data_IF_920022575954
#
_entry.id   IF_920022575954
#
_cell.length_a   1.000
_cell.length_b   1.000
_cell.length_c   1.000
_cell.angle_alpha   90.00
_cell.angle_beta   90.00
_cell.angle_gamma   90.00
#
_symmetry.space_group_name_H-M   'P 1'
#
loop_
_entity.id
_entity.type
_entity.pdbx_description
1 polymer ?
#
# COMPACT_ATOMS: atom_id res chain seq x y z
N UNK A 1 2.88 -21.46 -11.09
CA UNK A 1 1.69 -20.82 -10.05
C UNK A 1 2.12 -20.27 -8.80
N UNK A 2 2.26 -18.89 -9.13
CA UNK A 2 2.64 -18.17 -7.37
C UNK A 2 1.78 -18.87 -6.38
N UNK A 3 2.35 -17.95 -5.38
CA UNK A 3 2.17 -18.55 -3.97
C UNK A 3 0.99 -17.72 -4.01
N UNK A 4 -0.67 -18.07 -2.73
CA UNK A 4 -1.29 -16.86 -2.58
C UNK A 4 -0.56 -16.36 -1.42
N UNK A 5 -0.44 -15.05 -0.86
CA UNK A 5 0.07 -14.61 0.20
C UNK A 5 -0.88 -13.59 0.44
N UNK A 6 -1.42 -13.77 2.09
CA UNK A 6 -2.24 -12.64 2.72
C UNK A 6 -1.84 -11.54 2.99
N UNK A 7 -2.40 -10.17 2.58
CA UNK A 7 -1.17 -9.10 3.43
C UNK A 7 -1.09 -9.18 4.40
N UNK A 8 -0.13 -8.50 5.32
CA UNK A 8 0.17 -8.14 7.00
C UNK A 8 -0.41 -6.91 6.83
N UNK A 9 -1.34 -7.00 8.18
CA UNK A 9 -1.48 -6.09 8.80
C UNK A 9 -0.86 -4.81 9.73
N UNK A 10 -0.92 -3.66 9.47
CA UNK A 10 0.02 -2.24 10.56
C UNK A 10 -0.82 -2.67 11.54
N UNK A 11 -0.09 -2.26 12.93
CA UNK A 11 -0.54 -2.03 13.71
C UNK A 11 -0.93 -0.01 14.05
N UNK A 12 -1.29 0.35 15.25
CA UNK A 12 -1.89 2.14 15.32
C UNK A 12 -0.72 2.43 16.16
N UNK A 13 -1.06 3.94 15.93
CA UNK A 13 0.20 4.59 16.24
C UNK A 13 1.84 4.68 16.05
N UNK A 14 2.36 5.24 16.97
CA UNK A 14 3.93 4.96 17.15
C UNK A 14 4.30 4.19 17.77
N UNK A 15 5.66 3.33 17.40
CA UNK A 15 6.34 2.56 17.89
C UNK A 15 6.98 2.78 19.12
N UNK A 16 7.38 1.77 20.30
CA UNK A 16 7.62 2.86 21.56
C UNK A 16 9.15 2.64 21.53
N UNK A 17 9.88 3.64 22.25
CA UNK A 17 11.65 3.89 22.08
C UNK A 17 11.72 4.50 20.54
N UNK A 18 13.33 4.07 20.39
CA UNK A 18 14.15 4.66 18.98
C UNK A 18 13.90 4.34 17.84
N UNK A 19 13.69 4.70 16.78
CA UNK A 19 13.25 4.70 15.53
C UNK A 19 14.63 4.56 14.95
N UNK A 20 15.48 4.14 15.36
CA UNK A 20 16.75 4.07 13.78
C UNK A 20 16.68 2.86 13.44
N UNK A 21 16.43 1.79 14.10
CA UNK A 21 15.66 0.37 13.34
C UNK A 21 14.32 0.29 13.00
N UNK A 22 14.27 1.57 12.40
CA UNK A 22 12.38 1.63 11.29
C UNK A 22 12.69 2.58 9.97
N UNK A 23 12.15 1.76 9.16
CA UNK A 23 11.77 2.54 7.78
C UNK A 23 10.52 3.78 8.13
N UNK A 24 10.20 4.45 7.53
CA UNK A 24 9.01 5.61 7.07
C UNK A 24 8.85 5.63 5.75
N UNK A 25 7.55 5.67 5.60
CA UNK A 25 7.09 5.41 4.17
C UNK A 25 5.49 6.31 4.67
N UNK A 26 5.32 6.91 2.57
CA UNK A 26 4.08 7.41 3.33
C UNK A 26 3.07 6.29 3.13
N UNK A 27 1.84 6.57 3.55
CA UNK A 27 0.66 6.02 3.59
C UNK A 27 -0.12 7.11 2.51
N UNK A 28 -0.38 5.85 1.51
CA UNK A 28 -1.07 6.18 0.52
C UNK A 28 -2.69 5.80 0.62
N UNK A 29 -3.25 5.97 -0.11
CA UNK A 29 -4.97 6.63 0.04
C UNK A 29 -5.81 5.66 -1.36
N UNK A 30 -5.35 4.19 -0.90
CA UNK A 30 -5.82 3.42 -2.44
C UNK A 30 -6.52 2.20 -2.43
N UNK A 31 -6.53 1.55 -2.98
CA UNK A 31 -6.59 -0.17 -2.96
C UNK A 31 -5.54 -0.99 -2.75
N UNK A 32 -5.25 -1.60 -1.19
CA UNK A 32 -4.02 -2.83 -1.30
C UNK A 32 -4.34 -3.69 -1.98
N UNK A 33 -3.59 -3.98 -2.52
CA UNK A 33 -3.75 -5.36 -3.27
C UNK A 33 -2.41 -6.37 -2.81
N UNK A 34 -2.87 -7.97 -3.40
CA UNK A 34 -1.55 -8.21 -3.56
C UNK A 34 -1.20 -8.84 -5.07
N UNK A 35 -0.29 -8.58 -6.07
CA UNK A 35 -0.51 -8.67 -7.28
C UNK A 35 0.89 -10.15 -7.37
N UNK A 36 0.10 -11.08 -8.14
CA UNK A 36 1.03 -12.28 -8.63
C UNK A 36 1.05 -11.77 -10.07
N UNK A 37 2.62 -11.48 -10.08
CA UNK A 37 3.27 -11.92 -11.90
C UNK A 37 3.88 -12.73 -12.28
N UNK A 38 3.80 -13.39 -13.24
CA UNK A 38 4.30 -14.90 -13.70
C UNK A 38 4.63 -14.19 -14.94
N UNK A 39 5.35 -14.26 -15.60
CA UNK A 39 5.68 -13.73 -17.02
C UNK A 39 4.96 -13.52 -17.71
N UNK A 40 4.25 -12.63 -17.42
CA UNK A 40 3.21 -11.96 -17.80
C UNK A 40 1.55 -12.01 -17.77
N UNK A 41 1.47 -13.34 -17.35
CA UNK A 41 0.31 -13.85 -16.17
C UNK A 41 0.03 -12.72 -15.00
N UNK A 42 -0.76 -11.73 -14.92
CA UNK A 42 -1.31 -10.84 -13.54
C UNK A 42 -2.41 -11.27 -13.28
N UNK A 43 -2.50 -12.00 -11.67
CA UNK A 43 -3.38 -11.74 -10.71
C UNK A 43 -3.53 -10.97 -9.49
N UNK A 44 -4.17 -10.27 -9.57
CA UNK A 44 -4.27 -9.30 -8.18
C UNK A 44 -5.29 -9.70 -7.57
N UNK A 45 -5.28 -9.65 -6.22
CA UNK A 45 -6.08 -9.60 -5.21
C UNK A 45 -6.31 -8.70 -4.15
N UNK A 46 -7.80 -8.45 -3.60
CA UNK A 46 -7.61 -7.02 -2.51
C UNK A 46 -7.30 -7.89 -1.19
N UNK A 47 -7.35 -7.19 -0.48
CA UNK A 47 -6.82 -7.16 1.10
C UNK A 47 -7.97 -8.31 1.62
N UNK A 48 -9.17 -8.38 1.05
CA UNK A 48 -10.13 -9.68 1.74
C UNK A 48 -10.36 -10.29 0.44
N UNK A 49 -9.07 -10.96 -0.06
CA UNK A 49 -8.99 -11.72 -1.58
C UNK A 49 -10.01 -12.16 -2.02
N UNK A 50 -10.39 -11.04 -2.82
CA UNK A 50 -11.26 -10.99 -3.89
C UNK A 50 -10.23 -10.41 -5.10
N UNK A 51 -10.27 -11.25 -6.19
CA UNK A 51 -9.84 -10.90 -7.08
C UNK A 51 -9.89 -9.55 -8.02
N UNK A 52 -9.41 -8.78 -8.55
CA UNK A 52 -9.41 -7.42 -9.10
C UNK A 52 -9.83 -7.92 -10.72
N UNK A 53 -10.37 -6.91 -11.43
CA UNK A 53 -10.64 -7.45 -12.78
C UNK A 53 -9.36 -6.42 -13.02
N UNK A 54 -8.81 -7.55 -14.41
CA UNK A 54 -7.24 -6.78 -14.92
C UNK A 54 -7.22 -5.44 -15.30
N UNK A 55 -8.40 -4.55 -15.17
CA UNK A 55 -8.36 -2.44 -15.92
C UNK A 55 -7.46 -2.20 -15.01
N UNK A 56 -6.40 -1.77 -16.13
CA UNK A 56 -5.37 -0.82 -15.52
C UNK A 56 -4.36 -1.77 -15.20
N UNK A 57 -3.94 -2.71 -14.79
CA UNK A 57 -2.82 -3.65 -14.61
C UNK A 57 -2.37 -4.33 -16.27
N UNK A 58 -3.03 -4.53 -17.23
CA UNK A 58 -2.49 -4.49 -18.37
C UNK A 58 -1.11 -3.80 -18.52
N UNK A 59 -0.49 -3.20 -18.09
CA UNK A 59 1.03 -2.99 -18.43
C UNK A 59 1.66 -3.43 -17.77
N UNK A 60 1.59 -4.12 -16.59
CA UNK A 60 2.13 -5.31 -15.79
C UNK A 60 2.23 -6.78 -16.76
N UNK A 61 1.23 -6.96 -17.58
CA UNK A 61 1.44 -8.02 -18.30
C UNK A 61 2.91 -8.05 -19.46
N UNK A 62 3.33 -6.79 -19.19
CA UNK A 62 4.91 -6.79 -20.31
C UNK A 62 6.05 -6.92 -19.41
N UNK A 63 5.90 -7.45 -18.30
CA UNK A 63 7.03 -7.72 -17.87
C UNK A 63 7.48 -9.20 -17.65
N UNK A 64 8.68 -9.58 -17.70
CA UNK A 64 9.07 -10.87 -17.66
C UNK A 64 9.07 -10.70 -16.62
N UNK A 65 8.48 -11.31 -15.52
CA UNK A 65 9.11 -11.30 -13.68
C UNK A 65 7.97 -12.35 -13.10
N UNK A 66 8.87 -12.91 -12.47
CA UNK A 66 8.07 -14.13 -11.27
C UNK A 66 8.36 -13.70 -10.33
N UNK A 67 6.79 -12.85 -9.63
CA UNK A 67 6.88 -11.96 -8.60
C UNK A 67 5.80 -12.01 -7.64
N UNK A 68 5.74 -11.74 -6.40
CA UNK A 68 4.22 -11.11 -5.87
C UNK A 68 4.74 -10.24 -5.07
N UNK A 69 4.10 -9.13 -5.50
CA UNK A 69 3.98 -7.30 -4.67
C UNK A 69 3.07 -7.70 -3.60
N UNK A 70 3.02 -6.78 -2.99
CA UNK A 70 2.72 -5.78 -2.16
C UNK A 70 2.08 -4.74 -2.00
N UNK A 71 0.93 -4.08 -2.88
CA UNK A 71 1.28 -2.77 -3.32
C UNK A 71 -0.26 -2.01 -3.33
N UNK A 72 0.09 -0.82 -3.20
CA UNK A 72 -1.82 -0.33 -3.34
C UNK A 72 -1.71 0.66 -4.79
N UNK A 73 -3.48 0.38 -5.49
CA UNK A 73 -3.43 0.55 -6.26
C UNK A 73 -4.49 2.05 -6.18
N UNK A 74 -3.22 3.31 -6.98
CA UNK A 74 -4.03 3.98 -6.93
C UNK A 74 -4.54 5.34 -8.25
N UNK A 75 -5.08 6.52 -8.22
CA UNK A 75 -5.70 6.86 -9.05
C UNK A 75 -4.97 7.96 -9.26
N UNK A 76 -4.00 8.54 -10.08
CA UNK A 76 -3.21 10.25 -9.97
C UNK A 76 -1.99 9.98 -8.88
N UNK A 77 -1.44 10.90 -8.45
CA UNK A 77 -0.77 11.36 -7.27
C UNK A 77 -0.67 11.19 -6.04
N UNK A 78 -1.19 10.05 -5.73
CA UNK A 78 -1.83 9.28 -4.11
C UNK A 78 -1.91 10.56 -3.27
N UNK A 79 -3.13 11.49 -3.78
CA UNK A 79 -4.05 12.39 -3.13
C UNK A 79 -4.93 11.74 -2.33
N UNK A 80 -5.94 12.20 -1.36
CA UNK A 80 -6.64 11.79 -0.73
C UNK A 80 -7.89 11.73 -1.68
N UNK A 81 -8.00 12.26 -2.14
CA UNK A 81 -9.13 12.47 -3.80
C UNK A 81 -8.86 10.78 -4.70
N UNK A 82 -7.73 10.29 -4.60
CA UNK A 82 -7.44 9.52 -5.21
C UNK A 82 -8.51 7.90 -4.82
N UNK A 83 -8.48 7.99 -3.81
CA UNK A 83 -9.34 6.80 -3.12
C UNK A 83 -10.71 6.52 -3.97
N UNK A 84 -11.46 7.62 -3.86
CA UNK A 84 -12.41 7.75 -4.23
C UNK A 84 -12.78 7.56 -6.15
N UNK A 85 -11.79 8.23 -6.63
CA UNK A 85 -11.39 7.97 -8.15
C UNK A 85 -11.18 6.52 -8.54
N UNK A 86 -10.46 5.93 -7.96
CA UNK A 86 -10.00 4.56 -7.86
C UNK A 86 -11.09 3.67 -7.85
N UNK A 87 -12.49 4.13 -6.72
CA UNK A 87 -13.56 3.56 -6.66
C UNK A 87 -14.93 3.22 -7.96
N UNK A 88 -14.38 4.67 -8.16
CA UNK A 88 -15.28 4.76 -9.15
C UNK A 88 -15.26 4.70 -10.60
N UNK A 89 -13.34 4.61 -10.69
CA UNK A 89 -13.44 3.91 -12.77
C UNK A 89 -13.25 2.03 -12.12
N UNK A 90 -13.28 1.56 -11.04
CA UNK A 90 -13.37 0.37 -10.79
C UNK A 90 -14.54 -0.36 -10.98
N UNK A 91 -15.62 0.36 -10.77
CA UNK A 91 -17.38 0.16 -10.97
C UNK A 91 -17.36 1.06 -12.32
N UNK A 92 -16.36 1.38 -13.04
CA UNK A 92 -16.96 2.04 -13.91
C UNK A 92 -16.63 1.76 -15.63
N UNK A 93 -15.92 0.47 -15.47
CA UNK A 93 -15.40 0.14 -16.43
C UNK A 93 -14.54 0.61 -17.82
N UNK A 94 -14.18 2.18 -16.89
CA UNK A 94 -13.32 2.69 -17.73
C UNK A 94 -11.81 2.40 -18.11
N UNK A 95 -11.16 1.83 -18.53
CA UNK A 95 -9.85 1.88 -18.82
C UNK A 95 -8.75 2.82 -18.30
N UNK A 96 -7.43 2.75 -17.90
CA UNK A 96 -6.78 4.37 -17.53
C UNK A 96 -6.41 4.76 -16.45
N UNK A 97 -5.56 5.08 -16.11
CA UNK A 97 -4.70 5.82 -15.09
C UNK A 97 -4.79 5.15 -13.66
N UNK A 98 -5.05 3.82 -13.38
CA UNK A 98 -4.45 3.50 -12.00
C UNK A 98 -2.86 3.25 -11.84
N UNK A 99 -2.34 3.30 -11.05
CA UNK A 99 -1.02 3.36 -10.84
C UNK A 99 -0.49 2.38 -9.61
N UNK A 100 0.14 1.42 -9.84
CA UNK A 100 0.61 0.10 -9.01
C UNK A 100 1.97 0.63 -7.90
N UNK A 101 1.85 1.19 -7.01
CA UNK A 101 2.88 1.60 -6.09
C UNK A 101 2.96 0.17 -5.40
N UNK A 102 4.08 -0.08 -5.64
CA UNK A 102 4.45 -1.26 -4.54
C UNK A 102 5.32 -0.89 -3.66
N UNK A 103 5.10 -1.31 -2.25
CA UNK A 103 5.70 -1.00 -1.11
C UNK A 103 6.58 -2.55 -0.29
N UNK A 104 6.30 -3.39 -0.79
CA UNK A 104 7.30 -4.84 -0.16
C UNK A 104 7.12 -6.01 -1.44
N UNK A 105 8.29 -6.88 -1.59
CA UNK A 105 8.19 -7.73 -2.13
C UNK A 105 8.17 -8.88 -1.68
N UNK A 106 7.23 -10.10 -2.06
CA UNK A 106 6.92 -11.41 -0.94
C UNK A 106 7.75 -12.55 -1.30
N UNK A 107 7.86 -12.39 -2.86
CA UNK A 107 8.41 -13.79 -3.08
C UNK A 107 9.07 -13.09 -4.84
N UNK A 108 10.09 -14.05 -5.17
CA UNK A 108 10.94 -13.89 -6.76
C UNK A 108 11.25 -14.90 -6.96
N UNK A 109 11.28 -15.60 -8.24
CA UNK A 109 11.94 -16.50 -8.69
C UNK A 109 11.80 -17.87 -8.09
N UNK A 110 11.11 -18.49 -7.17
CA UNK A 110 10.87 -19.44 -6.79
C UNK A 110 11.53 -19.52 -5.26
N UNK A 111 11.76 -17.96 -5.02
CA UNK A 111 12.24 -17.98 -2.99
C UNK A 111 11.02 -17.00 -2.49
N UNK A 112 10.60 -17.53 -1.69
CA UNK A 112 9.55 -16.92 -0.38
C UNK A 112 10.57 -15.90 0.44
N UNK A 113 10.32 -14.91 0.23
CA UNK A 113 10.74 -13.21 0.65
C UNK A 113 10.15 -13.21 2.19
N UNK A 114 9.02 -13.81 2.63
CA UNK A 114 8.41 -13.40 3.66
C UNK A 114 8.95 -13.30 4.72
N UNK A 115 10.08 -14.36 4.77
CA UNK A 115 11.10 -14.51 6.18
C UNK A 115 12.33 -13.83 5.98
N UNK A 116 12.37 -13.20 4.94
CA UNK A 116 13.55 -11.96 5.21
C UNK A 116 13.19 -11.00 5.86
N UNK A 117 14.42 -10.01 6.53
CA UNK A 117 13.69 -8.48 7.20
C UNK A 117 13.35 -7.71 6.09
N UNK A 118 12.63 -7.22 6.43
CA UNK A 118 12.22 -5.88 5.53
C UNK A 118 13.18 -5.14 4.80
N UNK A 119 14.31 -4.92 5.25
CA UNK A 119 15.49 -4.03 4.55
C UNK A 119 15.97 -4.93 3.09
N UNK A 120 15.65 -6.61 3.50
CA UNK A 120 16.43 -7.06 2.33
C UNK A 120 15.55 -7.45 1.19
N UNK A 121 13.86 -7.44 1.39
CA UNK A 121 13.40 -7.15 1.27
C UNK A 121 13.18 -5.89 0.04
N UNK A 122 13.32 -5.06 0.32
CA UNK A 122 12.91 -3.82 0.08
C UNK A 122 14.19 -3.54 -0.79
N UNK A 123 15.69 -4.17 -0.79
CA UNK A 123 16.75 -3.39 -1.29
C UNK A 123 16.26 -4.79 -2.61
N UNK A 124 15.79 -5.96 -2.80
CA UNK A 124 15.02 -6.92 -4.06
C UNK A 124 14.21 -6.01 -4.85
N UNK A 125 13.42 -5.57 -4.09
CA UNK A 125 11.86 -4.46 -4.94
C UNK A 125 12.94 -3.48 -5.50
N UNK A 126 13.67 -2.58 -4.93
CA UNK A 126 14.07 -1.20 -5.49
C UNK A 126 15.01 -1.65 -6.79
N UNK A 127 15.52 -3.04 -6.57
CA UNK A 127 16.41 -3.76 -7.72
C UNK A 127 15.61 -4.11 -9.01
N UNK A 128 13.74 -4.15 -8.58
CA UNK A 128 13.25 -4.22 -9.65
C UNK A 128 13.19 -3.53 -11.32
N UNK A 129 13.20 -4.04 -12.14
CA UNK A 129 13.29 -3.26 -13.56
C UNK A 129 11.64 -3.37 -13.51
N UNK A 130 10.75 -2.38 -13.14
CA UNK A 130 9.62 -1.96 -13.54
C UNK A 130 8.78 -1.48 -14.22
N UNK A 131 9.64 -1.14 -15.28
CA UNK A 131 9.53 -0.14 -16.55
C UNK A 131 9.13 0.88 -16.40
N UNK A 132 8.74 1.73 -15.91
CA UNK A 132 7.30 2.91 -15.69
C UNK A 132 6.25 1.98 -15.34
N UNK A 133 6.28 0.69 -15.66
CA UNK A 133 4.69 0.29 -15.32
C UNK A 133 4.35 -0.03 -13.80
N UNK A 134 4.80 0.13 -12.82
CA UNK A 134 4.57 0.30 -11.64
C UNK A 134 5.59 1.37 -10.99
N UNK A 135 5.60 1.68 -9.81
CA UNK A 135 6.66 2.53 -8.73
C UNK A 135 6.61 2.23 -7.80
N UNK A 136 8.17 2.08 -7.01
CA UNK A 136 8.10 1.76 -5.74
C UNK A 136 7.97 2.80 -5.06
N UNK A 137 7.46 2.93 -3.88
CA UNK A 137 6.91 3.78 -2.75
C UNK A 137 8.10 4.25 -2.22
N UNK A 138 8.22 5.64 -1.94
CA UNK A 138 9.88 6.23 -1.72
C UNK A 138 9.96 5.52 -0.01
N UNK A 139 11.10 5.24 0.78
CA UNK A 139 10.77 5.24 1.78
C UNK A 139 12.70 6.42 2.74
N UNK A 140 12.12 6.16 3.79
CA UNK A 140 13.03 7.20 4.32
C UNK A 140 13.53 6.39 5.65
N UNK A 141 14.76 7.22 6.16
CA UNK A 141 14.60 6.43 7.49
C UNK A 141 13.85 7.08 8.50
N UNK A 142 13.44 6.43 9.59
CA UNK A 142 12.42 6.12 10.44
C UNK A 142 12.09 7.72 11.44
N UNK A 143 13.72 8.14 11.93
CA UNK A 143 13.86 9.43 12.36
C UNK A 143 13.10 10.39 11.75
N UNK A 144 12.86 10.71 10.16
CA UNK A 144 12.33 11.69 9.72
C UNK A 144 10.57 11.67 9.47
N UNK A 145 10.09 10.66 10.44
CA UNK A 145 8.67 10.19 10.25
C UNK A 145 8.09 11.49 10.84
N UNK A 146 8.18 12.77 11.67
CA UNK A 146 7.78 13.92 12.15
C UNK A 146 7.46 14.90 10.62
N UNK A 147 8.34 15.15 9.86
CA UNK A 147 8.88 15.49 8.70
C UNK A 147 8.09 15.09 7.98
N UNK A 148 8.44 13.89 7.29
CA UNK A 148 7.15 13.47 6.57
C UNK A 148 6.24 13.46 6.27
N UNK A 149 5.57 12.90 8.19
CA UNK A 149 4.14 13.42 8.30
C UNK A 149 3.52 14.69 7.93
N UNK A 150 4.28 15.71 8.07
CA UNK A 150 3.75 17.05 7.98
C UNK A 150 4.22 17.05 6.17
N UNK A 151 4.75 16.86 5.78
CA UNK A 151 4.95 16.74 4.41
C UNK A 151 3.30 15.85 3.41
N UNK A 152 3.31 14.87 4.34
CA UNK A 152 2.22 14.02 3.97
C UNK A 152 0.21 14.82 4.25
N UNK A 153 0.87 15.45 5.47
CA UNK A 153 -0.56 16.40 6.14
C UNK A 153 -0.73 17.97 5.09
N UNK A 154 0.51 17.81 4.68
CA UNK A 154 0.15 19.77 3.85
C UNK A 154 -0.12 19.03 2.49
N UNK A 155 0.13 17.59 2.06
CA UNK A 155 -0.20 17.15 0.09
C UNK A 155 -1.71 16.88 0.43
N UNK A 156 -2.51 16.57 1.69
CA UNK A 156 -3.30 15.88 2.10
C UNK A 156 -3.26 14.47 2.13
N UNK A 157 -2.75 13.16 2.28
CA UNK A 157 -2.08 12.09 2.40
C UNK A 157 -2.97 11.71 3.98
N UNK A 158 -3.00 10.27 3.73
CA UNK A 158 -3.79 9.95 4.83
C UNK A 158 -2.50 9.55 6.07
N UNK A 159 -1.28 9.90 5.66
CA UNK A 159 0.12 9.79 6.60
C UNK A 159 0.79 8.91 6.28
N UNK A 160 1.29 7.96 7.51
CA UNK A 160 3.03 7.54 6.67
C UNK A 160 2.55 6.35 7.60
N UNK A 161 3.49 4.97 7.45
CA UNK A 161 4.09 3.90 7.70
C UNK A 161 5.05 3.27 8.00
N UNK A 162 5.27 3.20 9.19
CA UNK A 162 6.49 2.61 9.67
C UNK A 162 6.78 1.44 9.74
N UNK A 163 8.06 1.13 9.23
CA UNK A 163 8.27 -0.39 9.48
C UNK A 163 9.69 -0.68 9.97
N UNK A 164 9.33 -1.81 11.05
CA UNK A 164 10.74 -1.71 11.48
C UNK A 164 11.62 -2.95 10.24
N UNK A 165 13.12 -2.42 10.16
CA UNK A 165 13.67 -2.69 9.21
C UNK A 165 14.21 -4.40 9.02
N UNK A 166 14.75 -4.45 10.39
CA UNK A 166 14.37 -6.55 10.84
C UNK A 166 13.83 -7.59 10.63
N UNK A 167 12.52 -7.04 10.53
CA UNK A 167 11.45 -7.52 10.79
C UNK A 167 10.81 -8.41 9.42
N UNK A 168 10.41 -9.88 9.61
CA UNK A 168 9.67 -10.68 8.73
C UNK A 168 8.51 -9.77 8.05
N UNK A 169 8.02 -10.77 7.27
CA UNK A 169 6.50 -10.75 6.73
C UNK A 169 5.93 -11.43 7.30
N UNK A 170 4.62 -11.50 7.82
CA UNK A 170 3.82 -12.53 8.54
C UNK A 170 2.04 -12.31 7.77
N UNK A 171 1.87 -13.20 7.06
CA UNK A 171 1.03 -13.10 6.30
C UNK A 171 -0.50 -13.50 7.06
N UNK A 172 -1.49 -12.59 6.25
CA UNK A 172 -2.28 -12.69 7.39
C UNK A 172 -2.69 -11.84 8.81
N UNK A 173 -1.54 -11.76 9.09
CA UNK A 173 -1.38 -11.01 10.48
C UNK A 173 -1.21 -9.75 11.00
N UNK A 174 -1.99 -9.12 11.78
CA UNK A 174 -1.85 -8.10 12.69
C UNK A 174 -0.33 -7.79 13.15
N UNK A 175 0.45 -6.72 12.35
CA UNK A 175 2.14 -7.06 13.08
C UNK A 175 2.29 -5.69 13.54
N UNK A 176 3.12 -5.78 15.15
CA UNK A 176 3.89 -4.44 15.48
C UNK A 176 4.76 -4.10 14.93
N UNK A 177 5.64 -4.77 14.01
CA UNK A 177 6.38 -3.97 13.31
C UNK A 177 6.22 -3.35 12.41
N UNK A 178 4.82 -3.52 11.95
CA UNK A 178 3.90 -2.02 11.03
C UNK A 178 3.50 -1.06 11.66
N UNK A 179 3.90 -0.08 11.73
CA UNK A 179 3.25 0.90 12.72
C UNK A 179 2.08 2.09 11.36
N UNK A 180 1.03 2.60 11.57
CA UNK A 180 0.29 3.67 10.92
C UNK A 180 0.61 4.28 11.75
N UNK A 181 0.59 5.63 11.22
CA UNK A 181 -0.03 7.21 11.90
C UNK A 181 -0.68 7.98 10.85
N UNK A 182 -1.75 8.42 11.04
CA UNK A 182 -2.63 9.17 10.37
C UNK A 182 -2.22 10.86 10.41
N UNK A 183 -2.56 11.60 9.67
CA UNK A 183 -2.33 12.89 9.73
C UNK A 183 -3.20 13.29 10.33
N UNK A 184 -3.14 14.53 11.52
CA UNK A 184 -4.79 14.90 12.55
C UNK A 184 -5.60 15.08 11.52
N UNK A 185 -5.56 15.88 9.95
CA UNK A 185 -6.50 16.77 9.68
C UNK A 185 -6.84 15.36 8.71
N UNK A 186 -6.89 14.04 8.90
CA UNK A 186 -6.86 13.39 7.85
C UNK A 186 -8.57 12.96 8.13
N UNK A 187 -8.92 12.76 9.54
CA UNK A 187 -10.32 12.14 9.70
C UNK A 187 -11.26 13.33 9.49
N UNK A 188 -10.71 14.37 9.10
CA UNK A 188 -12.04 15.50 9.06
C UNK A 188 -11.96 15.88 7.52
N UNK A 189 -11.12 15.59 6.81
CA UNK A 189 -11.37 15.70 5.58
C UNK A 189 -10.99 14.48 4.77
N UNK A 190 -11.51 13.06 5.03
CA UNK A 190 -12.53 12.08 5.19
C UNK A 190 -13.79 11.82 4.78
N UNK A 191 -14.24 12.37 6.13
CA UNK A 191 -15.91 12.39 6.29
C UNK A 191 -16.07 13.70 5.78
N UNK A 192 -15.69 15.03 5.50
CA UNK A 192 -16.58 16.06 4.49
C UNK A 192 -16.59 15.42 3.13
N UNK A 193 -15.66 14.35 2.46
CA UNK A 193 -16.45 14.28 1.07
C UNK A 193 -17.18 12.93 1.09
N UNK A 194 -17.63 12.38 1.94
CA UNK A 194 -18.54 11.17 2.25
C UNK A 194 -19.76 12.15 1.57
N UNK A 195 -20.64 11.10 0.34
CA UNK A 195 -22.08 11.86 0.77
C UNK A 195 -22.85 11.76 1.79
N UNK A 196 -23.46 12.87 2.33
CA UNK A 196 -24.05 12.85 3.14
C UNK A 196 -24.88 12.35 3.90
N UNK A 197 -25.55 11.37 3.52
CA UNK A 197 -26.14 10.08 4.04
C UNK A 197 -25.03 8.98 4.74
N UNK A 198 -24.38 8.53 3.59
CA UNK A 198 -22.96 8.17 4.50
C UNK A 198 -22.19 8.72 5.49
N UNK A 199 -21.87 9.45 5.48
CA UNK A 199 -21.22 10.55 6.45
C UNK A 199 -22.21 10.58 7.85
N UNK A 200 -22.99 10.88 7.50
CA UNK A 200 -24.06 10.71 8.66
C UNK A 200 -24.39 9.45 9.82
N UNK A 201 -24.48 7.79 8.76
CA UNK A 201 -24.20 7.00 9.46
C UNK A 201 -22.94 6.28 9.99
N UNK A 202 -21.30 6.77 9.09
CA UNK A 202 -20.44 6.82 10.25
C UNK A 202 -20.33 7.43 11.59
N UNK A 203 -20.80 8.86 11.61
CA UNK A 203 -20.88 9.64 12.33
C UNK A 203 -21.70 9.14 14.01
N UNK A 204 -23.37 8.36 13.32
CA UNK A 204 -23.94 7.94 14.49
C UNK A 204 -23.43 6.75 15.24
N UNK A 205 -22.54 5.81 13.76
CA UNK A 205 -21.61 4.82 14.85
C UNK A 205 -20.63 5.29 15.36
N UNK A 206 -20.27 6.32 16.11
CA UNK A 206 -19.59 6.51 16.71
C UNK A 206 -19.57 7.09 17.89
N UNK A 207 -20.83 7.58 17.49
CA UNK A 207 -21.28 8.05 19.36
C UNK A 207 -22.22 6.84 20.15
N UNK A 208 -21.58 5.52 19.91
CA UNK A 208 -22.05 4.60 20.94
C UNK A 208 -21.18 4.17 21.68
#
# INVERSE_FOLDING_TARGET
MLPAIDPMLAGRGLPTGDLDGWAVEPKLDGWRCIIALDHGEVVARTRSGRRLDRAGLERLETLDLSVVLDAELIAGEGRCEDFYRLSRRMFSRRPGGLMVMAFDLLWQDGQDLTVLPYDARRARLEALELAGTACVVPRYPGADWEALLGACEGNGMEGVVLKRRRSTYRPGRRSQHWRKVKCPSWSEHGLRRLPGEVRERILASRGQ
#
